data_IF_738946233594
#
_entry.id   IF_738946233594
#
_cell.length_a   1.000
_cell.length_b   1.000
_cell.length_c   1.000
_cell.angle_alpha   90.00
_cell.angle_beta   90.00
_cell.angle_gamma   90.00
#
_symmetry.space_group_name_H-M   'P 1'
#
loop_
_entity.id
_entity.type
_entity.pdbx_description
1 polymer ?
#
# COMPACT_ATOMS: atom_id res chain seq x y z
N UNK A 1 -7.99 -13.11 -8.00
CA UNK A 1 -8.63 -12.40 -8.64
C UNK A 1 -7.64 -12.15 -9.56
N UNK A 2 -8.38 -11.94 -10.91
CA UNK A 2 -7.57 -11.47 -12.26
C UNK A 2 -7.55 -9.95 -11.97
N UNK A 3 -6.19 -9.03 -11.78
CA UNK A 3 -6.07 -7.81 -12.11
C UNK A 3 -6.25 -7.39 -13.63
N UNK A 4 -7.07 -6.61 -14.15
CA UNK A 4 -7.19 -5.92 -15.34
C UNK A 4 -6.14 -5.81 -16.11
N UNK A 5 -5.79 -6.59 -17.02
CA UNK A 5 -4.78 -5.83 -17.97
C UNK A 5 -5.41 -5.23 -18.66
N UNK A 6 -5.09 -3.96 -18.88
CA UNK A 6 -5.46 -2.87 -19.90
C UNK A 6 -5.02 -3.40 -21.53
N UNK A 7 -5.88 -3.54 -22.21
CA UNK A 7 -5.16 -3.77 -23.37
C UNK A 7 -3.98 -3.16 -24.25
N UNK A 8 -3.33 -4.26 -24.73
CA UNK A 8 -1.43 -3.58 -25.09
C UNK A 8 -1.84 -3.16 -26.35
N UNK A 9 -2.52 -2.19 -26.58
CA UNK A 9 -2.69 -1.47 -27.78
C UNK A 9 -1.46 -0.59 -27.73
N UNK A 10 -0.56 -0.43 -28.98
CA UNK A 10 0.56 -0.27 -29.26
C UNK A 10 0.59 1.62 -29.41
N UNK A 11 0.86 2.18 -28.70
CA UNK A 11 1.01 3.72 -27.84
C UNK A 11 2.61 3.49 -27.55
N UNK A 12 3.83 2.92 -28.07
CA UNK A 12 5.34 3.04 -27.59
C UNK A 12 5.51 4.68 -27.61
N UNK A 13 5.28 5.10 -26.35
CA UNK A 13 5.58 6.27 -25.40
C UNK A 13 6.45 5.37 -24.43
N UNK A 14 7.97 5.47 -24.94
CA UNK A 14 9.23 5.12 -24.15
C UNK A 14 9.23 6.32 -23.50
N UNK A 15 8.40 6.45 -22.40
CA UNK A 15 8.67 7.01 -20.85
C UNK A 15 9.44 6.12 -20.17
N UNK A 16 10.80 6.26 -19.94
CA UNK A 16 11.59 5.28 -18.71
C UNK A 16 10.67 5.59 -17.84
N UNK A 17 10.25 4.78 -16.86
CA UNK A 17 9.43 4.70 -15.51
C UNK A 17 10.99 4.61 -14.97
N UNK A 18 11.79 5.56 -14.42
CA UNK A 18 12.42 5.23 -13.55
C UNK A 18 12.39 5.42 -12.17
N UNK A 19 12.70 4.37 -11.45
CA UNK A 19 11.95 4.78 -10.11
C UNK A 19 13.43 4.56 -8.74
N UNK A 20 13.28 4.97 -8.34
CA UNK A 20 14.28 5.57 -7.06
C UNK A 20 14.00 5.16 -6.09
N UNK A 21 15.09 4.46 -5.40
CA UNK A 21 14.90 3.23 -3.91
C UNK A 21 13.84 4.42 -3.17
N UNK A 22 14.59 6.13 -2.96
CA UNK A 22 14.36 6.41 -2.23
C UNK A 22 13.10 7.10 -2.21
N UNK A 23 12.49 7.33 -3.38
CA UNK A 23 11.37 7.61 -3.75
C UNK A 23 9.64 6.47 -3.69
N UNK A 24 10.43 5.49 -3.27
CA UNK A 24 9.57 4.14 -2.98
C UNK A 24 9.45 4.43 -1.58
N UNK A 25 10.46 4.84 -0.79
CA UNK A 25 10.79 5.04 0.94
C UNK A 25 9.61 5.83 0.99
N UNK A 26 9.57 7.22 0.32
CA UNK A 26 8.72 7.82 1.11
C UNK A 26 7.36 7.67 0.45
N UNK A 27 6.74 7.13 -0.68
CA UNK A 27 5.51 6.30 -0.52
C UNK A 27 5.29 5.51 0.11
N UNK A 28 6.13 4.67 0.86
CA UNK A 28 6.17 3.81 1.97
C UNK A 28 5.42 4.51 2.91
N UNK A 29 6.44 5.42 3.86
CA UNK A 29 6.00 6.63 4.74
C UNK A 29 4.97 6.90 5.05
N UNK A 30 4.59 7.86 3.66
CA UNK A 30 3.30 8.28 3.58
C UNK A 30 1.82 7.36 3.52
N UNK A 31 2.31 6.55 2.82
CA UNK A 31 1.02 5.15 3.32
C UNK A 31 1.26 4.41 4.69
N UNK A 32 2.48 4.82 5.15
CA UNK A 32 2.47 4.77 6.94
C UNK A 32 1.23 5.46 7.73
N UNK A 33 1.88 6.50 7.55
CA UNK A 33 1.06 7.68 8.37
C UNK A 33 -0.58 7.61 8.19
N UNK A 34 -1.23 7.29 6.57
CA UNK A 34 -2.29 7.06 6.08
C UNK A 34 -2.61 6.20 6.77
N UNK A 35 -2.56 5.20 7.31
CA UNK A 35 -2.70 3.64 7.75
C UNK A 35 -2.93 4.49 9.19
N UNK A 36 -2.29 4.69 9.63
CA UNK A 36 -2.10 4.85 11.11
C UNK A 36 -3.34 6.00 11.56
N UNK A 37 -3.86 7.06 10.83
CA UNK A 37 -4.46 8.23 10.76
C UNK A 37 -5.82 7.10 10.58
N UNK A 38 -6.20 6.23 9.39
CA UNK A 38 -7.15 5.96 9.18
C UNK A 38 -7.94 4.94 9.84
N UNK A 39 -6.97 4.38 10.60
CA UNK A 39 -7.13 3.24 11.87
C UNK A 39 -7.69 3.73 12.97
N UNK A 40 -6.56 5.01 13.58
CA UNK A 40 -7.65 6.13 14.41
C UNK A 40 -8.48 6.73 14.27
N UNK A 41 -8.75 7.56 13.22
CA UNK A 41 -9.91 8.62 13.07
C UNK A 41 -11.02 8.05 12.70
N UNK A 42 -11.33 6.60 11.46
CA UNK A 42 -11.60 6.05 10.86
C UNK A 42 -12.79 4.73 11.26
N UNK A 43 -12.31 4.44 12.74
CA UNK A 43 -12.97 3.56 13.70
C UNK A 43 -14.79 4.37 14.20
N UNK A 44 -15.46 4.64 13.04
CA UNK A 44 -16.36 5.37 13.84
C UNK A 44 -17.59 4.21 14.25
N UNK A 45 -17.43 3.13 14.18
CA UNK A 45 -18.06 1.78 14.64
C UNK A 45 -17.75 1.85 15.97
N UNK A 46 -16.01 1.83 16.56
CA UNK A 46 -16.31 2.10 18.18
C UNK A 46 -15.83 3.85 18.38
N UNK A 47 -15.87 4.42 17.99
CA UNK A 47 -15.18 5.90 17.98
C UNK A 47 -16.93 6.42 19.04
N UNK A 48 -16.04 6.99 20.56
CA UNK A 48 -16.72 7.67 21.62
C UNK A 48 -17.36 7.04 22.82
N UNK A 49 -17.41 5.42 22.24
CA UNK A 49 -17.33 4.70 23.29
C UNK A 49 -16.61 4.12 24.81
N UNK A 50 -15.02 4.71 24.41
CA UNK A 50 -13.99 4.78 25.20
C UNK A 50 -13.65 3.76 25.45
N UNK A 51 -14.18 2.50 25.12
CA UNK A 51 -13.95 0.88 26.02
C UNK A 51 -14.10 -0.09 24.74
N UNK A 52 -14.16 -0.08 23.71
CA UNK A 52 -14.28 -0.86 22.58
C UNK A 52 -15.49 -1.80 22.28
N UNK A 53 -16.88 -0.66 22.89
CA UNK A 53 -17.88 -0.86 22.88
C UNK A 53 -18.22 -0.41 21.69
N UNK A 54 -20.00 -0.35 21.40
CA UNK A 54 -20.54 0.13 20.07
C UNK A 54 -20.99 1.76 20.34
N UNK A 55 -20.24 1.96 19.30
CA UNK A 55 -19.66 3.61 18.94
C UNK A 55 -20.78 4.52 18.85
N UNK A 56 -20.79 5.80 19.31
CA UNK A 56 -21.86 6.83 19.67
C UNK A 56 -22.82 6.95 18.63
N UNK A 57 -22.74 6.38 16.90
CA UNK A 57 -23.27 6.59 16.03
C UNK A 57 -24.39 5.82 15.70
N UNK A 58 -23.51 4.02 16.18
CA UNK A 58 -24.51 3.16 16.46
C UNK A 58 -25.56 3.13 17.52
N UNK A 59 -24.91 3.72 18.81
CA UNK A 59 -26.21 4.02 20.11
C UNK A 59 -27.07 4.91 19.14
N UNK A 60 -26.82 5.92 18.86
CA UNK A 60 -27.73 6.76 18.13
C UNK A 60 -28.99 6.57 17.21
N UNK A 61 -28.46 5.83 16.59
CA UNK A 61 -29.02 4.59 15.36
C UNK A 61 -29.66 3.93 16.02
N UNK A 62 -29.31 3.19 16.60
CA UNK A 62 -30.36 2.02 18.05
C UNK A 62 -31.30 3.03 18.04
N UNK A 63 -31.48 3.72 19.15
CA UNK A 63 -32.44 4.64 19.52
C UNK A 63 -33.18 5.44 18.91
N UNK A 64 -32.74 6.04 17.81
CA UNK A 64 -33.55 6.58 16.84
C UNK A 64 -34.42 5.49 16.03
N UNK A 65 -34.14 4.05 15.77
CA UNK A 65 -34.80 3.01 15.20
C UNK A 65 -35.75 2.36 16.43
N UNK A 66 -35.64 2.33 17.30
CA UNK A 66 -36.32 2.15 18.38
C UNK A 66 -37.78 2.74 19.00
N UNK A 67 -37.67 3.93 18.15
CA UNK A 67 -38.36 5.48 18.71
C UNK A 67 -39.37 4.79 17.27
N UNK A 68 -38.48 4.30 16.64
CA UNK A 68 -39.63 4.29 15.16
C UNK A 68 -38.85 5.12 14.02
N UNK A 69 -37.79 5.82 13.55
CA UNK A 69 -37.40 6.84 12.96
C UNK A 69 -36.36 6.03 12.29
N UNK A 70 -37.11 6.29 10.84
CA UNK A 70 -36.51 5.93 9.71
C UNK A 70 -34.74 6.02 9.38
N UNK A 71 -34.57 7.22 9.88
CA UNK A 71 -33.33 7.96 10.49
C UNK A 71 -32.39 7.00 11.02
N UNK A 72 -32.79 5.91 11.90
CA UNK A 72 -32.18 4.82 12.71
C UNK A 72 -31.38 3.89 11.76
N UNK A 73 -32.44 3.18 10.85
CA UNK A 73 -31.72 2.20 9.80
C UNK A 73 -31.03 2.94 8.82
N UNK A 74 -30.91 4.12 8.69
CA UNK A 74 -30.35 4.91 7.75
C UNK A 74 -29.02 4.82 8.26
N UNK A 75 -28.85 5.20 9.52
CA UNK A 75 -27.56 5.37 9.95
C UNK A 75 -26.53 4.32 10.34
N UNK A 76 -27.36 3.03 10.70
CA UNK A 76 -26.87 1.83 10.68
C UNK A 76 -26.03 1.54 9.28
N UNK A 77 -26.91 1.52 8.66
CA UNK A 77 -26.24 1.44 7.20
C UNK A 77 -25.30 1.96 6.38
N UNK A 78 -25.30 3.46 6.93
CA UNK A 78 -24.05 4.14 6.86
C UNK A 78 -23.03 3.96 7.33
N UNK A 79 -22.61 4.05 8.72
CA UNK A 79 -21.78 3.04 9.54
C UNK A 79 -20.99 1.64 9.03
N UNK A 80 -22.04 0.79 8.39
CA UNK A 80 -21.86 -0.64 8.19
C UNK A 80 -21.07 -0.05 6.59
N UNK A 81 -21.40 0.45 5.72
CA UNK A 81 -20.86 0.88 4.20
C UNK A 81 -19.66 1.69 4.64
N UNK A 82 -19.78 2.90 5.42
CA UNK A 82 -18.28 3.20 5.77
C UNK A 82 -17.23 2.54 6.54
N UNK A 83 -17.55 1.86 7.36
CA UNK A 83 -16.67 0.39 8.18
C UNK A 83 -16.42 -0.41 7.15
N UNK A 84 -17.19 -0.57 5.91
CA UNK A 84 -16.54 -1.26 4.61
C UNK A 84 -15.09 -0.37 3.67
N UNK A 85 -15.96 0.23 3.51
CA UNK A 85 -14.85 1.13 2.78
C UNK A 85 -13.68 1.62 3.28
N UNK A 86 -13.51 1.71 4.45
CA UNK A 86 -12.06 2.17 5.15
C UNK A 86 -11.62 0.76 5.14
N UNK A 87 -11.81 -0.59 5.61
CA UNK A 87 -11.56 -1.70 5.15
C UNK A 87 -10.82 -2.30 4.23
N UNK A 88 -11.70 -1.61 2.76
CA UNK A 88 -10.54 -1.40 1.80
C UNK A 88 -9.44 -0.86 1.40
N UNK A 89 -9.95 0.86 1.89
CA UNK A 89 -8.64 1.24 1.81
C UNK A 89 -7.30 0.46 2.38
N UNK A 90 -7.39 0.07 3.59
CA UNK A 90 -6.38 -0.72 4.40
C UNK A 90 -6.32 -1.57 3.91
N UNK A 91 -6.80 -2.43 3.22
CA UNK A 91 -6.64 -3.87 2.61
C UNK A 91 -6.24 -3.67 1.11
N UNK A 92 -6.13 -2.04 0.03
CA UNK A 92 -5.34 -1.87 -0.62
C UNK A 92 -3.80 -1.02 -0.35
N UNK A 93 -3.68 -0.69 0.44
CA UNK A 93 -2.23 -0.22 1.17
C UNK A 93 -2.00 -1.37 1.47
N UNK A 94 -2.09 -2.10 2.48
CA UNK A 94 -1.24 -3.28 2.70
C UNK A 94 -0.89 -4.17 1.40
N UNK A 95 -1.77 -4.19 0.49
CA UNK A 95 -1.53 -5.05 -0.85
C UNK A 95 -0.28 -4.25 -1.63
N UNK A 96 -0.03 -2.75 -1.70
CA UNK A 96 0.72 -1.46 -2.30
C UNK A 96 2.24 -2.24 -1.47
N UNK A 97 2.19 -2.24 0.04
CA UNK A 97 3.29 -2.31 0.58
C UNK A 97 4.11 -3.82 0.46
N UNK A 98 3.23 -4.72 0.51
CA UNK A 98 3.58 -6.09 0.37
C UNK A 98 4.40 -6.20 -0.88
N UNK A 99 3.70 -5.53 -2.34
CA UNK A 99 4.62 -4.94 -3.47
C UNK A 99 5.60 -4.57 -3.37
N UNK A 100 6.39 -3.28 -2.51
CA UNK A 100 6.93 -2.56 -2.23
C UNK A 100 8.11 -3.42 -1.98
N UNK A 101 8.02 -4.15 -0.76
CA UNK A 101 8.66 -5.13 -0.10
C UNK A 101 9.19 -6.00 -1.18
N UNK A 102 8.07 -6.77 -1.75
CA UNK A 102 8.97 -7.68 -2.96
C UNK A 102 9.64 -7.11 -4.22
N UNK A 103 9.33 -6.01 -4.51
CA UNK A 103 10.15 -5.27 -5.72
C UNK A 103 11.67 -4.73 -4.80
N UNK A 104 11.52 -4.72 -3.92
CA UNK A 104 12.78 -4.27 -2.88
C UNK A 104 13.74 -4.86 -2.86
N UNK A 105 13.07 -6.36 -2.54
CA UNK A 105 13.71 -7.66 -2.06
C UNK A 105 14.52 -7.93 -3.90
N UNK A 106 13.69 -8.18 -4.26
CA UNK A 106 13.70 -8.68 -6.05
C UNK A 106 14.84 -7.63 -6.50
N UNK A 107 14.76 -6.53 -6.64
CA UNK A 107 16.23 -5.61 -7.05
C UNK A 107 17.38 -5.78 -5.83
N UNK A 108 17.53 -6.20 -4.92
CA UNK A 108 18.80 -5.96 -4.02
C UNK A 108 19.19 -7.85 -3.80
N UNK A 109 18.52 -8.70 -4.26
CA UNK A 109 18.95 -9.87 -5.16
C UNK A 109 19.90 -10.01 -5.98
N UNK A 110 19.32 -9.01 -7.56
CA UNK A 110 19.51 -8.59 -8.36
C UNK A 110 21.13 -7.91 -7.94
N UNK A 111 21.23 -6.77 -7.51
CA UNK A 111 22.67 -6.52 -7.52
C UNK A 111 23.47 -6.95 -6.43
N UNK A 112 23.07 -7.98 -5.67
CA UNK A 112 23.95 -9.17 -5.13
C UNK A 112 24.23 -10.05 -6.08
N UNK A 113 23.41 -10.16 -6.97
CA UNK A 113 24.39 -11.28 -8.25
C UNK A 113 25.22 -10.63 -9.28
N UNK A 114 24.33 -9.35 -9.42
CA UNK A 114 25.48 -8.11 -10.63
C UNK A 114 26.43 -8.10 -9.49
N UNK A 115 27.10 -7.83 -8.47
CA UNK A 115 27.76 -7.61 -7.67
C UNK A 115 28.96 -9.09 -7.67
N UNK A 116 28.26 -10.21 -7.72
CA UNK A 116 29.21 -11.49 -7.92
C UNK A 116 29.73 -11.97 -8.94
N UNK A 117 28.80 -11.22 -10.17
CA UNK A 117 29.58 -11.74 -11.32
C UNK A 117 30.55 -10.56 -11.79
N UNK A 118 30.64 -9.30 -11.48
CA UNK A 118 31.70 -8.57 -10.92
C UNK A 118 32.42 -8.54 -9.90
N UNK A 119 33.15 -9.70 -9.41
CA UNK A 119 34.24 -9.79 -8.48
C UNK A 119 35.48 -10.51 -9.56
N UNK A 120 36.37 -10.16 -9.41
CA UNK A 120 37.91 -10.58 -9.46
C UNK A 120 37.94 -11.99 -8.91
N UNK A 121 39.01 -12.47 -9.30
CA UNK A 121 39.41 -13.82 -9.03
C UNK A 121 40.00 -14.00 -7.47
N UNK A 122 39.91 -12.78 -7.20
CA UNK A 122 40.32 -12.93 -5.40
C UNK A 122 39.32 -12.51 -4.49
N UNK A 123 38.24 -11.86 -5.43
CA UNK A 123 37.12 -11.38 -4.37
C UNK A 123 36.98 -9.91 -4.57
N UNK A 124 37.94 -9.11 -4.90
CA UNK A 124 37.69 -7.67 -4.91
C UNK A 124 36.62 -7.44 -6.70
N UNK A 125 36.16 -5.84 -5.88
CA UNK A 125 35.54 -5.39 -7.34
C UNK A 125 36.33 -5.29 -8.55
N UNK A 126 35.69 -5.87 -9.62
CA UNK A 126 35.97 -5.81 -10.77
C UNK A 126 36.82 -4.27 -11.35
N UNK A 127 37.71 -3.76 -11.84
CA UNK A 127 38.33 -2.25 -12.23
C UNK A 127 37.39 -2.04 -12.99
N UNK A 128 37.06 -0.60 -13.13
CA UNK A 128 36.93 0.16 -14.47
C UNK A 128 37.40 -0.26 -15.42
N UNK A 129 39.22 -0.32 -16.30
CA UNK A 129 39.87 -0.55 -16.68
C UNK A 129 39.46 -1.69 -17.39
N UNK A 130 39.04 -3.17 -16.76
CA UNK A 130 38.95 -4.08 -17.02
C UNK A 130 37.45 -4.21 -17.83
N UNK A 131 36.26 -3.47 -17.50
CA UNK A 131 35.24 -3.38 -17.68
C UNK A 131 35.30 -2.94 -19.32
N UNK A 132 35.94 -1.94 -19.52
CA UNK A 132 35.87 -1.07 -20.57
C UNK A 132 36.19 -2.05 -21.80
N UNK A 133 37.27 -3.21 -21.42
CA UNK A 133 37.75 -4.16 -22.37
C UNK A 133 36.50 -4.78 -23.50
N UNK A 134 35.25 -5.60 -22.56
CA UNK A 134 34.27 -5.75 -22.84
C UNK A 134 33.42 -4.57 -23.74
N UNK A 135 33.53 -3.47 -23.78
CA UNK A 135 32.36 -2.69 -24.60
C UNK A 135 32.73 -2.10 -25.80
N UNK A 136 33.21 -2.90 -26.86
CA UNK A 136 33.81 -2.41 -28.04
C UNK A 136 33.04 -1.65 -28.97
#
# INVERSE_FOLDING_TARGET
MRLNQAATDGGGGSGDLVVHQDDLGRVGHEADLLFEDLKGQADIAAAGSGNGSVGSTMQAAAALKSHGFQMGSALETTVEVWTTQVKAVLQARAHISDHLDFTQKLHAEDGAEIGATLRGRDGSAVSVSQLNEYFK
#
